data_IF_165086191987
#
_entry.id   IF_165086191987
#
_cell.length_a   1.000
_cell.length_b   1.000
_cell.length_c   1.000
_cell.angle_alpha   90.00
_cell.angle_beta   90.00
_cell.angle_gamma   90.00
#
_symmetry.space_group_name_H-M   'P 1'
#
loop_
_entity.id
_entity.type
_entity.pdbx_description
1 polymer ?
#
# COMPACT_ATOMS: atom_id res chain seq x y z
N UNK A 1 31.44 -57.99 18.87
CA UNK A 1 31.41 -56.93 17.41
C UNK A 1 29.88 -56.61 17.32
N UNK A 2 29.12 -56.14 18.61
CA UNK A 2 27.99 -55.52 18.48
C UNK A 2 27.57 -54.12 19.21
N UNK A 3 28.46 -54.02 19.98
CA UNK A 3 28.59 -52.80 20.99
C UNK A 3 29.10 -51.43 20.16
N UNK A 4 29.81 -51.32 19.62
CA UNK A 4 30.26 -50.36 18.50
C UNK A 4 29.10 -49.36 17.74
N UNK A 5 28.07 -50.49 17.40
CA UNK A 5 27.15 -49.94 16.31
C UNK A 5 25.92 -49.15 17.24
N UNK A 6 25.70 -49.17 18.56
CA UNK A 6 24.90 -48.49 19.24
C UNK A 6 25.25 -47.35 19.56
N UNK A 7 26.89 -46.87 19.38
CA UNK A 7 27.28 -45.36 19.76
C UNK A 7 27.31 -44.73 18.45
N UNK A 8 26.88 -45.17 17.56
CA UNK A 8 26.81 -44.22 16.39
C UNK A 8 25.58 -44.01 16.21
N UNK A 9 24.19 -44.25 16.71
CA UNK A 9 22.76 -43.63 16.87
C UNK A 9 22.28 -43.18 17.35
N UNK A 10 23.36 -42.29 18.51
CA UNK A 10 22.88 -41.21 19.29
C UNK A 10 23.80 -39.92 18.82
N UNK A 11 24.62 -39.47 17.99
CA UNK A 11 25.08 -38.68 17.46
C UNK A 11 24.13 -37.95 16.27
N UNK A 12 22.86 -38.45 16.01
CA UNK A 12 22.03 -37.58 15.19
C UNK A 12 20.59 -37.44 15.67
N UNK A 13 20.16 -36.81 16.65
CA UNK A 13 18.58 -35.78 17.02
C UNK A 13 19.65 -34.71 17.24
N UNK A 14 20.28 -34.04 17.22
CA UNK A 14 20.16 -32.27 17.57
C UNK A 14 20.81 -32.05 16.62
N UNK A 15 20.37 -31.58 15.48
CA UNK A 15 20.68 -30.55 14.36
C UNK A 15 19.18 -29.61 14.74
N UNK A 16 19.83 -28.96 15.14
CA UNK A 16 18.65 -27.41 15.55
C UNK A 16 19.00 -27.15 13.83
N UNK A 17 17.98 -27.24 13.19
CA UNK A 17 17.87 -26.05 11.82
C UNK A 17 16.70 -25.98 11.45
N UNK A 18 15.60 -24.75 11.74
CA UNK A 18 14.48 -24.86 11.39
C UNK A 18 13.91 -23.75 12.50
N UNK A 19 15.03 -22.68 12.54
CA UNK A 19 14.49 -21.12 13.43
C UNK A 19 13.04 -20.83 12.52
N UNK A 20 12.01 -20.93 13.00
CA UNK A 20 11.03 -19.95 12.38
C UNK A 20 11.61 -18.96 11.96
N UNK A 21 11.93 -17.98 10.82
CA UNK A 21 12.09 -16.89 10.62
C UNK A 21 11.07 -16.01 11.20
N UNK A 22 10.94 -15.55 12.67
CA UNK A 22 10.42 -14.90 13.07
C UNK A 22 10.71 -13.79 12.23
N UNK A 23 10.57 -13.07 11.60
CA UNK A 23 10.32 -11.34 11.05
C UNK A 23 9.89 -10.51 12.07
N UNK A 24 11.03 -10.60 13.22
CA UNK A 24 11.24 -10.01 13.91
C UNK A 24 10.60 -8.50 13.28
N UNK A 25 9.34 -7.84 13.18
CA UNK A 25 8.91 -6.63 12.69
C UNK A 25 9.79 -5.71 12.55
N UNK A 26 10.76 -4.86 12.52
CA UNK A 26 11.82 -4.21 12.47
C UNK A 26 11.25 -2.81 12.67
N UNK A 27 10.74 -2.23 13.79
CA UNK A 27 10.70 -1.30 14.20
C UNK A 27 11.22 -0.03 12.89
N UNK A 28 10.42 0.20 11.96
CA UNK A 28 11.23 1.46 10.69
C UNK A 28 11.79 2.63 11.75
N UNK A 29 12.29 2.71 13.11
CA UNK A 29 13.47 3.84 12.97
C UNK A 29 13.72 4.90 12.18
N UNK A 30 13.38 5.89 11.96
CA UNK A 30 13.14 7.24 11.05
C UNK A 30 14.75 7.73 12.16
N UNK A 31 15.92 7.75 11.47
CA UNK A 31 17.04 8.36 11.94
C UNK A 31 17.44 9.39 11.25
N UNK A 32 17.25 9.63 10.26
CA UNK A 32 18.16 10.71 9.25
C UNK A 32 16.81 12.12 9.17
N UNK A 33 16.92 12.78 8.63
CA UNK A 33 16.31 14.10 8.25
C UNK A 33 15.52 13.85 6.67
N UNK A 34 16.23 12.81 6.02
CA UNK A 34 15.30 12.45 4.99
C UNK A 34 14.97 11.41 4.90
N UNK A 35 15.02 10.38 5.73
CA UNK A 35 14.04 8.99 6.29
C UNK A 35 12.66 9.96 6.60
N UNK A 36 12.70 10.56 7.69
CA UNK A 36 11.72 11.29 8.06
C UNK A 36 10.90 12.07 6.54
N UNK A 37 11.42 13.21 5.98
CA UNK A 37 10.70 13.83 5.05
C UNK A 37 10.17 12.55 4.02
N UNK A 38 10.88 12.10 3.66
CA UNK A 38 10.68 10.29 2.51
C UNK A 38 8.81 9.81 3.08
N UNK A 39 9.27 9.22 4.17
CA UNK A 39 8.22 8.76 4.97
C UNK A 39 6.72 9.71 5.08
N UNK A 40 7.14 11.14 5.64
CA UNK A 40 5.96 12.00 5.67
C UNK A 40 4.82 12.71 4.28
N UNK A 41 6.05 12.52 2.82
CA UNK A 41 5.22 12.73 1.59
C UNK A 41 4.75 11.16 1.22
N UNK A 42 5.61 9.86 1.75
CA UNK A 42 4.74 9.09 1.12
C UNK A 42 3.11 8.75 2.16
N UNK A 43 3.28 8.95 3.41
CA UNK A 43 2.43 9.23 4.30
C UNK A 43 1.14 10.46 3.74
N UNK A 44 1.47 11.51 3.63
CA UNK A 44 0.41 12.50 3.21
C UNK A 44 -0.36 11.97 1.89
N UNK A 45 0.44 11.75 0.92
CA UNK A 45 0.04 11.55 -0.30
C UNK A 45 -1.16 10.18 -0.13
N UNK A 46 -0.57 8.56 0.37
CA UNK A 46 -1.17 7.83 0.53
C UNK A 46 -2.62 8.62 1.78
N UNK A 47 -2.96 8.94 2.54
CA UNK A 47 -4.26 9.72 2.95
C UNK A 47 -4.61 10.44 2.46
N UNK A 48 -4.31 11.15 1.64
CA UNK A 48 -5.14 11.67 0.32
C UNK A 48 -6.06 10.78 -0.42
N UNK A 49 -4.70 9.61 -1.15
CA UNK A 49 -5.93 8.49 -1.98
C UNK A 49 -6.56 7.49 -1.54
N UNK A 50 -6.08 7.37 -0.41
CA UNK A 50 -7.24 6.25 0.58
C UNK A 50 -8.64 6.87 0.92
N UNK A 51 -8.74 8.00 1.07
CA UNK A 51 -10.22 8.83 1.19
C UNK A 51 -10.97 8.47 -0.28
N UNK A 52 -10.74 8.41 -1.43
CA UNK A 52 -10.94 7.84 -2.37
C UNK A 52 -11.32 7.15 -3.14
N UNK A 53 -9.97 6.36 -2.84
CA UNK A 53 -10.55 5.33 -4.62
C UNK A 53 -9.81 4.11 -3.25
N UNK A 54 -10.54 2.73 -4.19
CA UNK A 54 -9.61 1.55 -4.08
C UNK A 54 -8.57 1.06 -4.93
N UNK A 55 -7.94 1.61 -4.63
CA UNK A 55 -6.18 1.90 -5.61
C UNK A 55 -5.49 0.32 -4.99
N UNK A 56 -5.19 -0.30 -5.97
CA UNK A 56 -4.15 -1.31 -5.78
C UNK A 56 -2.59 -0.87 -5.30
N UNK A 57 -2.16 -0.90 -4.29
CA UNK A 57 -1.14 -0.03 -3.50
C UNK A 57 0.01 -0.62 -3.83
N UNK A 58 0.56 -2.30 -4.36
CA UNK A 58 1.61 -2.33 -5.08
C UNK A 58 1.30 -1.82 -6.37
N UNK A 59 0.52 -1.62 -7.22
CA UNK A 59 0.99 -1.64 -8.65
C UNK A 59 1.01 0.03 -8.55
N UNK A 60 0.54 1.02 -7.48
CA UNK A 60 0.95 2.23 -7.64
C UNK A 60 2.06 2.83 -6.80
N UNK A 61 2.45 2.07 -6.06
CA UNK A 61 4.15 2.40 -5.16
C UNK A 61 5.10 1.88 -6.55
N UNK A 62 4.48 0.76 -7.25
CA UNK A 62 5.45 0.38 -8.41
C UNK A 62 6.01 1.41 -9.54
N UNK A 63 4.30 1.85 -9.88
CA UNK A 63 4.18 3.57 -10.52
C UNK A 63 5.23 4.61 -10.23
N UNK A 64 4.84 4.72 -8.22
CA UNK A 64 5.91 5.86 -7.89
C UNK A 64 7.55 5.70 -8.18
N UNK A 65 7.87 4.50 -7.82
CA UNK A 65 9.05 4.21 -7.89
C UNK A 65 9.93 4.21 -9.35
N UNK A 66 9.05 3.61 -10.25
CA UNK A 66 9.34 3.61 -11.88
C UNK A 66 9.64 5.17 -12.60
N UNK A 67 8.80 5.79 -12.14
CA UNK A 67 9.07 7.52 -12.02
C UNK A 67 10.53 8.05 -11.55
N UNK A 68 10.42 7.99 -10.30
CA UNK A 68 10.94 8.39 -9.60
C UNK A 68 12.93 7.67 -9.85
N UNK A 69 12.70 6.90 -10.47
CA UNK A 69 14.30 6.13 -11.05
C UNK A 69 14.10 6.52 -12.59
N UNK A 70 13.38 6.97 -13.14
CA UNK A 70 13.59 7.63 -14.53
C UNK A 70 13.63 6.34 -15.32
N UNK A 71 12.46 5.13 -15.08
CA UNK A 71 12.05 3.79 -15.62
C UNK A 71 11.32 3.81 -16.38
N UNK A 72 11.70 3.16 -17.51
CA UNK A 72 10.14 3.03 -18.67
C UNK A 72 9.03 3.10 -17.65
N UNK A 73 7.46 3.09 -18.03
CA UNK A 73 6.44 3.19 -17.62
C UNK A 73 6.31 1.61 -18.23
N UNK A 74 4.88 1.14 -17.14
CA UNK A 74 4.32 0.03 -17.95
C UNK A 74 2.72 0.14 -18.59
N UNK A 75 2.98 1.44 -19.06
CA UNK A 75 1.99 2.06 -19.84
C UNK A 75 2.56 3.04 -21.01
N UNK A 76 2.22 3.26 -22.11
CA UNK A 76 2.87 4.24 -22.83
C UNK A 76 2.31 5.84 -22.07
N UNK A 77 2.84 6.40 -22.37
CA UNK A 77 2.71 7.86 -22.49
C UNK A 77 0.93 8.36 -23.18
N UNK A 78 0.48 7.95 -24.04
CA UNK A 78 -0.70 7.46 -24.35
C UNK A 78 -1.71 7.08 -23.92
N UNK A 79 -1.39 5.77 -23.33
CA UNK A 79 -2.61 5.09 -22.48
C UNK A 79 -2.37 5.63 -20.89
N UNK A 80 -1.15 6.58 -20.32
CA UNK A 80 -1.16 7.08 -19.27
C UNK A 80 -2.20 8.09 -19.17
N UNK A 81 -1.73 9.10 -20.33
CA UNK A 81 -3.15 10.07 -20.66
C UNK A 81 -4.50 9.81 -20.55
N UNK A 82 -5.03 8.68 -21.46
CA UNK A 82 -5.77 8.51 -21.54
C UNK A 82 -6.68 7.55 -20.09
N UNK A 83 -6.10 6.76 -19.14
CA UNK A 83 -6.25 6.29 -17.96
C UNK A 83 -6.54 7.75 -17.09
N UNK A 84 -5.60 8.30 -16.97
CA UNK A 84 -5.22 9.85 -16.41
C UNK A 84 -7.23 10.52 -16.61
N UNK A 85 -7.29 10.60 -17.91
CA UNK A 85 -8.80 11.29 -17.86
C UNK A 85 -9.63 11.01 -17.35
N UNK A 86 -9.88 9.13 -17.47
CA UNK A 86 -11.51 8.45 -17.25
C UNK A 86 -10.84 8.55 -15.41
N UNK A 87 -9.37 8.59 -14.73
CA UNK A 87 -9.76 9.02 -13.53
C UNK A 87 -10.76 10.51 -13.37
N UNK A 88 -9.58 11.58 -13.59
CA UNK A 88 -10.44 12.70 -13.77
C UNK A 88 -11.84 12.75 -14.18
N UNK A 89 -12.12 12.54 -14.65
CA UNK A 89 -13.80 12.24 -14.81
C UNK A 89 -14.33 11.86 -13.95
N UNK A 90 -14.03 10.85 -13.67
CA UNK A 90 -14.77 9.61 -12.58
C UNK A 90 -14.67 10.58 -11.17
N UNK A 91 -13.43 11.37 -10.54
CA UNK A 91 -13.38 12.33 -9.88
C UNK A 91 -15.07 13.32 -9.87
N UNK A 92 -15.19 14.11 -11.01
CA UNK A 92 -15.69 15.23 -11.27
C UNK A 92 -17.32 14.34 -10.90
N UNK A 93 -17.48 12.84 -11.72
CA UNK A 93 -18.76 12.64 -11.49
C UNK A 93 -19.10 12.34 -10.11
N UNK A 94 -18.02 12.01 -9.04
CA UNK A 94 -18.11 11.54 -7.80
C UNK A 94 -18.75 12.52 -6.83
N UNK A 95 -17.98 14.35 -7.23
CA UNK A 95 -18.24 14.84 -6.75
C UNK A 95 -19.36 15.62 -6.91
N UNK A 96 -20.51 15.83 -8.18
CA UNK A 96 -21.38 16.04 -8.60
C UNK A 96 -22.44 15.22 -7.73
N UNK A 97 -22.26 13.61 -7.58
CA UNK A 97 -23.36 13.28 -7.06
C UNK A 97 -23.21 13.26 -5.41
N UNK A 98 -22.25 13.79 -4.89
CA UNK A 98 -21.71 13.81 -3.40
C UNK A 98 -22.64 15.25 -3.30
N UNK A 99 -22.39 16.32 -3.81
CA UNK A 99 -22.89 17.84 -4.50
C UNK A 99 -24.55 17.80 -4.08
N UNK A 100 -25.10 16.39 -5.08
CA UNK A 100 -26.30 16.30 -5.31
C UNK A 100 -27.38 15.73 -3.58
N UNK A 101 -26.60 14.93 -3.84
CA UNK A 101 -26.79 14.26 -2.25
C UNK A 101 -26.92 15.47 -0.78
N UNK A 102 -25.89 15.95 -0.72
CA UNK A 102 -26.05 17.09 0.24
C UNK A 102 -27.27 17.86 -0.07
N UNK A 103 -27.56 18.32 -1.20
CA UNK A 103 -28.77 19.19 -1.05
C UNK A 103 -29.59 18.86 -1.09
N UNK A 104 -30.06 17.55 -1.62
CA UNK A 104 -31.58 16.06 -1.06
C UNK A 104 -31.21 16.45 0.24
N UNK A 105 -30.56 15.99 1.14
CA UNK A 105 -30.36 16.23 2.45
C UNK A 105 -30.33 17.06 3.25
N UNK A 106 -29.95 18.28 2.70
CA UNK A 106 -30.06 19.90 3.59
C UNK A 106 -31.42 20.05 3.15
N UNK A 107 -32.02 20.36 1.90
CA UNK A 107 -34.01 20.12 1.62
C UNK A 107 -34.51 19.66 2.44
N UNK A 108 -34.51 17.80 2.51
CA UNK A 108 -35.14 17.15 3.91
C UNK A 108 -34.95 17.69 5.23
N UNK A 109 -34.22 18.21 5.59
CA UNK A 109 -33.42 18.75 6.97
C UNK A 109 -34.30 20.20 6.97
N UNK A 110 -34.00 21.23 6.42
CA UNK A 110 -34.48 22.23 6.24
C UNK A 110 -36.21 22.34 6.39
N UNK A 111 -36.83 21.42 5.53
CA UNK A 111 -38.40 21.39 5.64
C UNK A 111 -38.84 20.34 6.79
N UNK A 112 -38.02 19.82 7.62
CA UNK A 112 -38.14 18.92 9.07
C UNK A 112 -37.74 19.89 10.13
N UNK A 113 -37.59 21.11 10.06
CA UNK A 113 -36.96 22.46 10.64
C UNK A 113 -38.50 24.03 10.27
N UNK A 114 -38.89 23.54 9.43
CA UNK A 114 -40.22 24.41 9.44
C UNK A 114 -41.65 23.89 9.75
#
# INVERSE_FOLDING_TARGET
MVFLKKVFIFLFSVFIFGSGFQAFAKETILKTQNEKISYALGFNIGDNVKKDFNLNVDLFIKGVKTSLLNKKGLLTDKEMKEVINIFQNKIRQKQMELNKKNLEENKAEGAAFL
#
